data_IF_579271947538
#
_entry.id   IF_579271947538
#
_cell.length_a   1.000
_cell.length_b   1.000
_cell.length_c   1.000
_cell.angle_alpha   90.00
_cell.angle_beta   90.00
_cell.angle_gamma   90.00
#
_symmetry.space_group_name_H-M   'P 1'
#
loop_
_entity.id
_entity.type
_entity.pdbx_description
1 polymer ?
#
# COMPACT_ATOMS: atom_id res chain seq x y z
N UNK A 1 19.20 -5.84 0.79
CA UNK A 1 17.59 -5.92 0.09
C UNK A 1 16.93 -4.90 0.48
N UNK A 2 16.28 -4.14 -0.34
CA UNK A 2 15.30 -2.67 -0.02
C UNK A 2 13.97 -3.92 -0.53
N UNK A 3 12.89 -4.00 0.48
CA UNK A 3 11.80 -4.68 0.11
C UNK A 3 10.59 -3.74 -0.11
N UNK A 4 9.27 -3.69 -1.02
CA UNK A 4 8.51 -3.23 -1.06
C UNK A 4 7.60 -2.87 0.15
N UNK A 5 6.00 -2.48 -0.17
CA UNK A 5 5.18 -2.01 0.45
C UNK A 5 4.82 -3.63 1.15
N UNK A 6 4.80 -4.25 2.42
CA UNK A 6 4.59 -4.94 2.88
C UNK A 6 3.28 -4.87 3.38
N UNK A 7 2.64 -6.08 2.98
CA UNK A 7 1.53 -5.97 3.03
C UNK A 7 0.82 -7.21 3.45
N UNK A 8 -0.46 -7.45 3.52
CA UNK A 8 -1.03 -8.98 4.58
C UNK A 8 -0.69 -10.30 3.83
N UNK A 9 -0.44 -11.29 4.56
CA UNK A 9 -0.27 -12.62 3.63
C UNK A 9 -1.00 -13.17 2.24
N UNK A 10 -0.60 -13.30 1.64
CA UNK A 10 -1.93 -13.72 0.31
C UNK A 10 -2.50 -14.92 0.57
N UNK A 11 -2.27 -15.12 1.71
CA UNK A 11 -3.03 -16.71 1.97
C UNK A 11 -4.43 -17.06 2.95
N UNK A 12 -4.24 -16.08 4.07
CA UNK A 12 -5.60 -15.55 4.55
C UNK A 12 -5.80 -13.99 5.20
N UNK A 13 -5.15 -13.48 5.06
CA UNK A 13 -4.89 -11.73 5.03
C UNK A 13 -4.66 -11.19 6.33
N UNK A 14 -3.90 -11.90 7.03
CA UNK A 14 -3.44 -11.94 8.24
C UNK A 14 -2.04 -10.63 8.40
N UNK A 15 -2.23 -9.62 9.22
CA UNK A 15 -1.20 -8.70 8.92
C UNK A 15 -0.26 -9.11 9.93
N UNK A 16 0.88 -8.55 9.99
CA UNK A 16 1.64 -8.21 10.89
C UNK A 16 1.62 -7.48 12.16
N UNK A 17 2.18 -7.48 13.13
CA UNK A 17 1.51 -7.42 14.49
C UNK A 17 1.27 -5.85 14.60
N UNK A 18 2.36 -4.80 14.05
CA UNK A 18 2.42 -3.35 13.78
C UNK A 18 1.91 -2.98 12.48
N UNK A 19 0.99 -3.51 12.23
CA UNK A 19 0.18 -2.98 10.69
C UNK A 19 -0.46 -1.40 10.95
N UNK A 20 -0.47 -1.00 12.69
CA UNK A 20 -1.19 0.35 12.37
C UNK A 20 -0.41 1.40 12.29
N UNK A 21 1.03 0.94 12.10
CA UNK A 21 2.03 2.18 11.97
C UNK A 21 2.46 2.20 10.07
N UNK A 22 1.85 0.97 9.52
CA UNK A 22 1.88 0.63 8.19
C UNK A 22 1.72 1.85 7.32
N UNK A 23 2.74 2.41 6.63
CA UNK A 23 2.16 4.04 5.42
C UNK A 23 0.94 3.92 5.06
N UNK A 24 1.17 2.60 4.07
CA UNK A 24 0.53 2.30 2.90
C UNK A 24 -1.35 1.96 3.43
N UNK A 25 -1.16 1.62 4.52
CA UNK A 25 -2.52 0.67 5.21
C UNK A 25 -2.99 2.39 5.66
N UNK A 26 -2.59 3.51 5.90
CA UNK A 26 -2.31 4.55 7.01
C UNK A 26 -3.23 5.34 5.88
N UNK A 27 -2.62 5.40 4.77
CA UNK A 27 -3.29 6.09 3.13
C UNK A 27 -4.36 5.92 2.93
N UNK A 28 -4.88 4.62 3.34
CA UNK A 28 -6.37 4.30 2.55
C UNK A 28 -7.20 4.71 3.62
N UNK A 29 -6.89 4.43 5.37
CA UNK A 29 -7.34 4.61 6.39
C UNK A 29 -7.60 6.27 6.83
N UNK A 30 -6.73 7.30 5.97
CA UNK A 30 -7.26 8.57 5.65
C UNK A 30 -7.91 9.01 4.37
N UNK A 31 -8.20 8.28 3.76
CA UNK A 31 -8.83 8.92 2.71
C UNK A 31 -10.75 8.45 3.33
N UNK A 32 -10.61 6.63 4.18
CA UNK A 32 -11.62 6.50 4.61
C UNK A 32 -12.39 7.62 5.57
N UNK A 33 -11.18 8.32 6.22
CA UNK A 33 -11.90 9.17 7.82
C UNK A 33 -12.21 10.21 7.52
N UNK A 34 -11.37 10.77 5.86
CA UNK A 34 -12.33 11.71 5.45
C UNK A 34 -13.11 11.76 4.61
N UNK A 35 -13.76 10.57 4.30
CA UNK A 35 -14.66 10.52 3.77
C UNK A 35 -14.56 10.60 2.38
N UNK A 36 -13.47 11.32 1.71
CA UNK A 36 -13.31 11.63 0.26
C UNK A 36 -11.87 11.39 0.03
N UNK A 37 -11.53 11.35 -1.54
CA UNK A 37 -9.97 11.58 -1.95
C UNK A 37 -10.26 11.79 -3.28
N UNK A 38 -9.17 12.23 -4.20
CA UNK A 38 -9.19 13.68 -5.05
C UNK A 38 -9.17 12.71 -6.35
N UNK A 39 -9.49 13.04 -7.27
CA UNK A 39 -9.22 12.31 -8.66
C UNK A 39 -7.87 11.94 -9.43
N UNK A 40 -6.66 12.99 -8.57
CA UNK A 40 -5.58 12.89 -9.78
C UNK A 40 -4.85 11.39 -8.87
N UNK A 41 -5.54 10.64 -7.92
CA UNK A 41 -4.87 9.62 -6.87
C UNK A 41 -5.33 8.37 -8.19
N UNK A 42 -6.56 8.23 -8.29
CA UNK A 42 -7.14 7.44 -9.02
C UNK A 42 -6.43 6.31 -9.44
N UNK A 43 -5.62 6.82 -11.01
CA UNK A 43 -4.80 5.94 -11.67
C UNK A 43 -3.41 5.50 -10.88
N UNK A 44 -2.93 6.06 -9.79
CA UNK A 44 -1.96 6.00 -9.03
C UNK A 44 -1.48 4.47 -8.67
N UNK A 45 -0.85 4.11 -9.61
CA UNK A 45 -0.29 2.23 -8.65
C UNK A 45 -0.07 2.12 -7.33
N UNK A 46 -0.66 1.07 -6.90
CA UNK A 46 -0.18 0.68 -5.66
C UNK A 46 0.52 -0.85 -6.03
N UNK A 47 1.17 -0.64 -5.15
CA UNK A 47 2.09 -1.72 -4.48
C UNK A 47 2.12 -2.51 -3.15
N UNK A 48 1.74 -4.43 -2.96
CA UNK A 48 1.24 -4.48 -2.55
C UNK A 48 2.40 -6.07 -2.63
N UNK A 49 3.18 -6.05 -1.56
CA UNK A 49 4.11 -7.26 -1.34
C UNK A 49 3.71 -8.18 -0.25
N UNK A 50 2.97 -9.50 -0.56
CA UNK A 50 2.95 -10.23 0.70
C UNK A 50 3.60 -10.65 1.38
N UNK A 51 3.86 -10.53 2.96
CA UNK A 51 4.65 -10.55 3.52
C UNK A 51 5.15 -12.09 3.49
N UNK A 52 4.24 -12.99 3.58
CA UNK A 52 4.95 -14.91 3.78
C UNK A 52 5.41 -14.76 2.40
N UNK A 53 5.53 -14.11 1.03
CA UNK A 53 6.05 -14.43 -0.48
C UNK A 53 7.07 -13.30 0.16
N UNK A 54 7.30 -12.09 0.64
CA UNK A 54 8.60 -11.40 0.63
C UNK A 54 9.34 -12.01 1.63
N UNK A 55 9.09 -13.06 2.66
CA UNK A 55 9.80 -13.75 3.33
C UNK A 55 10.61 -14.89 2.87
N UNK A 56 9.72 -15.67 2.30
CA UNK A 56 10.13 -16.68 1.15
C UNK A 56 11.40 -15.87 0.07
N UNK A 57 10.77 -14.67 -0.67
CA UNK A 57 11.85 -13.99 -1.30
C UNK A 57 13.26 -13.94 -1.03
N UNK A 58 13.31 -13.30 0.23
CA UNK A 58 14.40 -13.09 1.06
C UNK A 58 14.91 -14.30 1.35
N UNK A 59 14.61 -15.13 2.00
CA UNK A 59 15.29 -16.61 2.15
C UNK A 59 15.63 -17.06 0.83
N UNK A 60 15.48 -17.16 -0.30
CA UNK A 60 15.86 -17.18 -1.41
C UNK A 60 16.94 -16.61 -1.93
N UNK A 61 16.88 -15.90 -2.16
CA UNK A 61 17.99 -14.71 -2.63
C UNK A 61 19.30 -14.73 -1.40
N UNK A 62 18.83 -14.86 -0.26
CA UNK A 62 20.31 -14.85 0.49
C UNK A 62 21.02 -16.36 0.25
N UNK A 63 20.57 -17.15 -0.50
CA UNK A 63 21.07 -18.60 -0.80
C UNK A 63 22.04 -18.13 -1.94
N UNK A 64 21.78 -16.96 -2.66
CA UNK A 64 23.14 -16.89 -4.13
C UNK A 64 24.09 -16.48 -3.40
N UNK A 65 25.34 -16.55 -4.40
CA UNK A 65 26.25 -16.01 -4.41
C UNK A 65 26.68 -14.68 -3.95
N UNK A 66 27.95 -14.85 -3.13
CA UNK A 66 28.14 -13.55 -2.55
C UNK A 66 28.28 -11.76 -3.27
N UNK A 67 28.60 -12.19 -4.79
CA UNK A 67 28.75 -11.38 -5.87
C UNK A 67 27.52 -10.79 -6.00
N UNK A 68 26.58 -11.54 -5.65
CA UNK A 68 25.05 -11.05 -6.11
C UNK A 68 24.17 -9.95 -4.91
N UNK A 69 25.60 -8.79 -4.40
CA UNK A 69 24.69 -8.09 -3.14
C UNK A 69 23.66 -7.17 -2.76
N UNK A 70 22.99 -7.14 -4.33
CA UNK A 70 21.87 -5.96 -4.58
C UNK A 70 20.11 -6.60 -4.95
N UNK A 71 19.29 -6.62 -4.40
CA UNK A 71 18.24 -7.15 -4.46
C UNK A 71 17.07 -6.39 -3.99
N UNK A 72 16.00 -6.02 -4.96
CA UNK A 72 14.76 -5.39 -4.81
C UNK A 72 13.47 -5.96 -4.88
N UNK A 73 13.41 -6.82 -3.57
CA UNK A 73 12.02 -8.06 -3.34
C UNK A 73 11.10 -7.44 -3.25
N UNK A 74 10.35 -7.31 -4.56
CA UNK A 74 9.09 -6.42 -4.48
C UNK A 74 7.65 -7.02 -5.45
N UNK A 75 7.04 -7.08 -5.01
CA UNK A 75 5.77 -7.82 -6.15
C UNK A 75 5.44 -6.58 -7.12
N UNK A 76 5.27 -7.07 -8.60
CA UNK A 76 5.06 -6.16 -9.49
C UNK A 76 3.80 -6.23 -10.28
N UNK A 77 3.23 -6.69 -9.18
CA UNK A 77 1.35 -6.91 -9.77
C UNK A 77 0.86 -5.78 -9.21
N UNK A 78 1.00 -3.99 -9.56
CA UNK A 78 0.27 -3.32 -9.62
C UNK A 78 -1.28 -3.20 -9.28
N UNK A 79 -1.85 -2.63 -8.46
CA UNK A 79 -3.35 -2.07 -8.13
C UNK A 79 -3.41 -0.51 -8.89
N UNK A 80 -4.46 -0.03 -9.16
CA UNK A 80 -4.88 1.22 -9.05
C UNK A 80 -5.50 1.66 -7.61
N UNK A 81 -5.06 2.96 -7.31
CA UNK A 81 -5.43 3.36 -5.71
C UNK A 81 -6.72 3.44 -5.78
N UNK A 82 -7.43 3.86 -6.81
CA UNK A 82 -8.90 4.56 -6.71
C UNK A 82 -9.72 3.31 -7.05
N UNK A 83 -9.11 1.43 -7.23
CA UNK A 83 -9.89 0.63 -7.03
C UNK A 83 -9.76 -0.03 -5.66
N UNK A 84 -8.55 0.40 -5.06
CA UNK A 84 -8.56 -0.05 -3.47
C UNK A 84 -9.58 0.99 -2.85
N UNK A 85 -9.94 2.27 -2.61
CA UNK A 85 -10.34 2.65 -2.63
C UNK A 85 -11.92 2.84 -2.78
N UNK A 86 -12.32 2.46 -4.00
CA UNK A 86 -13.78 1.84 -4.06
C UNK A 86 -14.03 0.43 -3.30
N UNK A 87 -13.18 -0.63 -3.40
CA UNK A 87 -13.42 -1.47 -2.25
C UNK A 87 -13.45 -1.58 -0.96
N UNK A 88 -13.54 -0.30 -0.33
CA UNK A 88 -14.16 -0.09 0.93
C UNK A 88 -15.32 -0.19 1.10
N UNK A 89 -15.89 0.06 0.16
CA UNK A 89 -17.92 -0.33 -0.26
C UNK A 89 -17.85 -1.52 0.11
N UNK A 90 -17.30 -2.77 0.01
CA UNK A 90 -17.56 -3.90 0.85
C UNK A 90 -17.10 -4.23 2.03
N UNK A 91 -16.89 -2.86 3.18
CA UNK A 91 -16.69 -3.39 4.20
C UNK A 91 -17.40 -1.87 5.27
N UNK A 92 -18.28 -1.43 4.25
CA UNK A 92 -19.11 -0.57 4.62
C UNK A 92 -18.91 1.18 4.82
N UNK A 93 -17.52 1.36 3.95
CA UNK A 93 -16.50 2.53 4.01
C UNK A 93 -16.98 2.74 2.33
N UNK A 94 -17.30 3.74 2.58
CA UNK A 94 -17.67 4.71 0.89
C UNK A 94 -17.28 6.18 0.15
N UNK A 95 -15.82 6.35 0.86
CA UNK A 95 -15.47 7.51 0.29
C UNK A 95 -15.75 8.14 -0.93
N UNK A 96 -15.62 9.04 -1.37
CA UNK A 96 -16.47 9.83 -2.53
C UNK A 96 -15.35 10.05 -3.28
N UNK A 97 -15.52 10.15 -4.36
CA UNK A 97 -14.41 10.97 -5.40
C UNK A 97 -14.20 12.34 -5.38
N UNK A 98 -13.87 13.44 -5.57
CA UNK A 98 -13.73 14.53 -5.73
C UNK A 98 -12.97 15.27 -6.19
N UNK A 99 -13.20 16.80 -6.58
CA UNK A 99 -12.09 17.80 -6.91
C UNK A 99 -11.05 18.07 -5.92
N UNK A 100 -9.37 18.42 -6.32
CA UNK A 100 -8.32 18.52 -4.98
C UNK A 100 -9.23 19.75 -4.43
N UNK A 101 -9.37 20.61 -4.97
CA UNK A 101 -10.13 21.88 -3.90
C UNK A 101 -10.65 21.53 -3.28
N UNK A 102 -12.45 20.72 -3.31
CA UNK A 102 -12.72 20.36 -2.06
C UNK A 102 -11.89 18.88 -1.30
N UNK A 103 -11.28 18.63 -1.77
CA UNK A 103 -10.70 17.66 -0.59
C UNK A 103 -9.31 18.15 -0.20
N UNK A 104 -8.81 19.24 -0.41
CA UNK A 104 -8.14 20.27 0.06
C UNK A 104 -9.09 21.27 1.30
N UNK A 105 -9.71 21.20 1.00
CA UNK A 105 -10.80 22.10 2.01
C UNK A 105 -10.87 21.11 3.36
N UNK A 106 -11.52 19.70 3.37
CA UNK A 106 -11.77 18.56 4.10
C UNK A 106 -10.30 18.04 4.62
N UNK A 107 -9.22 18.39 4.08
CA UNK A 107 -8.12 18.05 4.51
C UNK A 107 -7.65 19.08 5.81
N UNK A 108 -7.95 20.45 5.28
CA UNK A 108 -7.98 21.52 6.13
C UNK A 108 -8.61 21.66 7.89
N UNK A 109 -10.44 20.99 7.02
CA UNK A 109 -10.88 21.00 8.10
C UNK A 109 -10.61 19.86 9.21
N UNK A 110 -9.94 18.56 8.69
CA UNK A 110 -9.11 18.09 9.57
C UNK A 110 -8.27 17.95 10.62
N UNK A 111 -7.58 18.84 9.68
CA UNK A 111 -6.23 19.30 10.46
C UNK A 111 -6.71 19.65 11.95
N UNK A 112 -7.75 20.76 11.96
CA UNK A 112 -7.74 21.35 13.12
C UNK A 112 -8.63 20.50 14.20
N UNK A 113 -9.25 19.23 14.17
CA UNK A 113 -9.55 18.20 15.10
C UNK A 113 -8.13 17.70 15.49
N UNK A 114 -7.52 17.49 16.60
CA UNK A 114 -6.46 17.01 17.26
C UNK A 114 -5.96 15.71 16.72
N UNK A 115 -7.37 14.82 17.17
CA UNK A 115 -7.01 13.24 17.05
C UNK A 115 -6.99 12.89 15.31
N UNK A 116 -8.00 13.84 14.34
CA UNK A 116 -7.72 13.45 13.16
C UNK A 116 -6.81 13.53 12.30
N UNK A 117 -5.75 15.16 12.93
CA UNK A 117 -4.89 15.72 12.61
C UNK A 117 -3.39 14.33 12.87
N UNK A 118 -3.57 14.04 14.42
CA UNK A 118 -2.79 12.83 14.36
C UNK A 118 -2.66 11.70 13.45
N UNK A 119 -3.87 11.43 13.06
CA UNK A 119 -4.21 10.40 11.91
C UNK A 119 -3.67 10.59 10.37
N UNK A 120 -3.87 12.07 9.98
CA UNK A 120 -3.17 12.63 8.83
C UNK A 120 -1.74 12.36 9.02
N UNK A 121 -1.20 12.22 9.84
CA UNK A 121 0.49 12.45 9.48
C UNK A 121 0.79 11.39 8.53
N UNK A 122 0.37 9.97 8.37
CA UNK A 122 0.86 9.27 7.34
C UNK A 122 0.16 9.78 5.98
N UNK A 123 -0.55 10.75 5.70
CA UNK A 123 -1.00 11.21 4.62
C UNK A 123 0.04 12.68 4.31
N UNK A 124 -0.14 13.37 5.21
CA UNK A 124 1.29 14.58 5.41
C UNK A 124 2.83 14.11 4.72
N UNK A 125 2.96 13.19 5.29
CA UNK A 125 4.04 12.69 4.99
C UNK A 125 4.50 12.59 3.43
N UNK A 126 3.25 11.65 2.85
CA UNK A 126 3.51 11.80 1.38
C UNK A 126 3.67 13.04 0.47
N UNK A 127 2.21 13.64 1.20
CA UNK A 127 2.05 15.01 0.42
C UNK A 127 3.19 15.89 0.15
N UNK A 128 3.80 16.03 1.54
CA UNK A 128 5.66 16.97 1.51
C UNK A 128 6.38 16.43 0.46
N UNK A 129 6.30 15.28 0.12
CA UNK A 129 7.78 14.37 -0.82
C UNK A 129 6.25 14.59 -2.38
N UNK A 130 4.94 15.12 -2.67
CA UNK A 130 4.77 15.23 -3.65
C UNK A 130 4.37 16.47 -3.56
N UNK A 131 4.48 17.63 -3.17
CA UNK A 131 4.37 18.91 -3.67
C UNK A 131 5.74 19.24 -5.11
N UNK A 132 5.17 18.97 -6.20
CA UNK A 132 6.00 19.37 -7.08
C UNK A 132 6.47 18.23 -8.47
N UNK A 133 6.24 17.24 -7.91
CA UNK A 133 6.28 15.76 -8.70
C UNK A 133 5.15 15.22 -8.98
N UNK A 134 4.77 14.77 -10.09
CA UNK A 134 3.74 13.62 -10.41
C UNK A 134 4.20 12.59 -9.08
N UNK A 135 3.31 11.39 -8.46
CA UNK A 135 3.74 11.17 -7.54
C UNK A 135 4.70 9.39 -8.23
N UNK A 136 5.65 9.68 -9.06
CA UNK A 136 6.97 9.19 -9.69
C UNK A 136 7.19 7.75 -8.45
N UNK A 137 6.14 6.57 -8.68
CA UNK A 137 6.96 5.49 -7.85
C UNK A 137 8.22 5.70 -8.10
N UNK A 138 9.04 5.67 -7.48
CA UNK A 138 10.17 5.60 -7.65
C UNK A 138 10.84 4.13 -7.78
N UNK A 139 10.82 3.70 -9.78
CA UNK A 139 10.88 2.61 -10.34
C UNK A 139 12.09 1.83 -9.37
N UNK A 140 12.36 1.89 -8.55
CA UNK A 140 13.48 0.57 -8.38
C UNK A 140 13.19 -0.21 -9.39
N UNK A 141 14.05 -0.01 -10.10
CA UNK A 141 13.72 -1.75 -11.38
C UNK A 141 14.19 -3.00 -10.69
N UNK A 142 13.15 -3.96 -10.29
CA UNK A 142 13.60 -5.63 -10.02
C UNK A 142 13.38 -6.30 -10.49
N UNK A 143 13.56 -5.95 -12.50
CA UNK A 143 13.82 -7.19 -13.14
C UNK A 143 14.80 -8.24 -13.03
N UNK A 144 16.11 -7.60 -12.61
CA UNK A 144 17.02 -8.61 -12.21
C UNK A 144 16.81 -9.98 -10.90
N UNK A 145 16.04 -9.00 -9.74
CA UNK A 145 15.60 -9.59 -8.80
C UNK A 145 14.47 -10.66 -9.27
N UNK A 146 13.43 -9.93 -9.77
CA UNK A 146 12.55 -10.94 -10.71
C UNK A 146 12.93 -12.45 -11.28
N UNK A 147 14.01 -11.68 -11.83
CA UNK A 147 14.44 -12.99 -13.00
C UNK A 147 15.00 -13.89 -12.16
N UNK A 148 15.85 -13.46 -11.01
CA UNK A 148 17.12 -14.59 -9.96
C UNK A 148 15.91 -15.02 -9.34
N UNK A 149 15.12 -14.34 -8.48
CA UNK A 149 13.92 -15.37 -8.08
C UNK A 149 13.28 -15.97 -8.82
N UNK A 150 12.66 -16.04 -10.21
CA UNK A 150 12.15 -17.28 -11.28
C UNK A 150 13.06 -17.94 -11.44
N UNK A 151 14.47 -17.93 -11.46
CA UNK A 151 15.25 -19.27 -11.75
C UNK A 151 15.34 -20.14 -10.53
N UNK A 152 15.32 -19.41 -9.08
CA UNK A 152 15.29 -20.50 -7.71
C UNK A 152 13.54 -20.79 -7.33
N UNK A 153 12.96 -20.76 -8.69
CA UNK A 153 11.29 -21.15 -8.95
C UNK A 153 10.37 -20.46 -7.51
N UNK A 154 10.71 -19.62 -7.91
CA UNK A 154 9.63 -18.54 -7.09
C UNK A 154 9.28 -17.17 -7.76
N UNK A 155 7.42 -17.40 -8.07
CA UNK A 155 7.07 -16.12 -8.38
C UNK A 155 5.92 -15.67 -7.39
N UNK A 156 5.96 -14.16 -7.59
CA UNK A 156 4.97 -13.25 -6.63
C UNK A 156 3.38 -13.79 -6.97
N UNK A 157 2.46 -13.74 -6.49
CA UNK A 157 1.29 -13.79 -6.78
C UNK A 157 0.46 -12.47 -6.90
N UNK A 158 -0.29 -12.91 -7.74
CA UNK A 158 -1.45 -11.90 -8.42
C UNK A 158 -1.92 -11.39 -7.32
N UNK A 159 -1.99 -9.83 -6.97
CA UNK A 159 -2.23 -8.88 -6.30
C UNK A 159 -3.85 -8.74 -6.87
N UNK A 160 -4.70 -9.91 -7.14
CA UNK A 160 -6.47 -9.32 -7.78
C UNK A 160 -6.77 -8.95 -6.67
N UNK A 161 -8.26 -8.76 -7.01
CA UNK A 161 -9.44 -8.05 -6.25
C UNK A 161 -9.65 -9.07 -5.01
N UNK A 162 -9.62 -10.15 -5.44
CA UNK A 162 -9.73 -10.94 -4.27
C UNK A 162 -8.89 -11.01 -3.14
N UNK A 163 -7.37 -10.27 -3.57
CA UNK A 163 -6.47 -10.49 -2.68
C UNK A 163 -6.76 -8.98 -1.57
N UNK A 164 -7.36 -7.78 -2.62
CA UNK A 164 -7.70 -6.52 -1.75
C UNK A 164 -8.72 -6.35 -1.13
N UNK A 165 -9.90 -7.52 -1.37
CA UNK A 165 -11.25 -7.82 -0.67
C UNK A 165 -10.47 -8.23 0.66
N UNK A 166 -9.84 -9.74 0.55
CA UNK A 166 -9.84 -10.22 1.89
C UNK A 166 -8.60 -9.25 2.82
N UNK A 167 -7.81 -8.52 2.27
CA UNK A 167 -6.84 -7.41 2.95
C UNK A 167 -8.12 -5.86 4.12
N UNK A 168 -9.05 -5.62 3.01
CA UNK A 168 -10.00 -4.65 3.60
C UNK A 168 -10.67 -5.64 4.64
N UNK A 169 -10.96 -6.53 4.27
CA UNK A 169 -12.29 -7.28 5.55
C UNK A 169 -11.27 -8.03 6.59
N UNK A 170 -9.76 -7.86 6.49
CA UNK A 170 -9.06 -8.83 7.80
C UNK A 170 -9.13 -7.15 8.66
N UNK A 171 -8.76 -6.05 8.11
CA UNK A 171 -8.22 -4.53 8.63
C UNK A 171 -9.47 -4.16 9.00
N UNK A 172 -11.03 -4.13 8.71
CA UNK A 172 -12.26 -3.83 9.13
C UNK A 172 -12.17 -4.92 10.72
N UNK A 173 -12.32 -6.06 10.50
CA UNK A 173 -12.40 -6.86 11.53
C UNK A 173 -11.33 -6.60 12.60
N UNK A 174 -10.50 -5.98 12.38
CA UNK A 174 -9.43 -5.62 13.75
C UNK A 174 -10.07 -4.14 14.00
N UNK A 175 -10.69 -3.33 13.60
CA UNK A 175 -11.16 -2.01 13.90
C UNK A 175 -10.39 -1.16 13.54
N UNK A 176 -9.86 -1.06 12.15
CA UNK A 176 -8.60 -0.20 11.92
C UNK A 176 -9.30 0.61 11.20
N UNK A 177 -10.57 0.71 10.82
CA UNK A 177 -11.46 1.59 10.03
C UNK A 177 -12.20 2.56 11.02
N UNK A 178 -12.70 2.11 12.54
CA UNK A 178 -13.14 2.58 13.43
C UNK A 178 -12.85 3.87 14.33
#
# INVERSE_FOLDING_TARGET
MRVGNLAPRSTDGEFQINFQTNSAMGRIRVYQMLGCYPYDITDSPMEFSPINETAKAIVLLSQTPQECCLFHPYNNHYVHFGDVLAELSQVGQSPSQVETEAFNEALETAKQDPEKAKRLSSLIAYQDMAHGQKTVLIPADNQYTTQVLYRLGFRWSSTSWDYVDQMLKALNGFGYFE
#
